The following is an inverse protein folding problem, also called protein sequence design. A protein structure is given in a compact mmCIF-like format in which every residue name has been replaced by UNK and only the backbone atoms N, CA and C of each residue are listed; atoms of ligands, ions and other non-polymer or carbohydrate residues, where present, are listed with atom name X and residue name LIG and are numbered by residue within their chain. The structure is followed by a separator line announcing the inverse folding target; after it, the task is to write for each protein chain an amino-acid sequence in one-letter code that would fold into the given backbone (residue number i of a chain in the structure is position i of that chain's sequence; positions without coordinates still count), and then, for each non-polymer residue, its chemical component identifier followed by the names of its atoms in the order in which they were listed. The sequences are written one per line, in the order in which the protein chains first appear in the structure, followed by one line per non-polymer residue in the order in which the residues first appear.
data_IF_327963953679
#
_entry.id   IF_327963953679
#
_cell.length_a   1.000
_cell.length_b   1.000
_cell.length_c   1.000
_cell.angle_alpha   90.00
_cell.angle_beta   90.00
_cell.angle_gamma   90.00
#
_symmetry.space_group_name_H-M   'P 1'
#
loop_
_entity.id
_entity.type
_entity.pdbx_description
1 polymer ?
#
# COMPACT_ATOMS: atom_id res chain seq x y z
N UNK A 1 -42.47 29.05 52.07
CA UNK A 1 -42.77 27.68 51.00
C UNK A 1 -41.41 27.98 50.14
N UNK A 2 -40.85 27.62 50.12
CA UNK A 2 -39.63 27.36 48.51
C UNK A 2 -39.68 25.94 48.01
N UNK A 3 -39.92 25.70 46.57
CA UNK A 3 -40.14 25.14 45.73
C UNK A 3 -38.49 25.39 45.20
N UNK A 4 -37.63 24.26 45.27
CA UNK A 4 -36.77 24.35 44.85
C UNK A 4 -36.64 23.19 43.70
N UNK A 5 -36.87 23.92 42.45
CA UNK A 5 -36.90 22.69 40.86
C UNK A 5 -35.20 22.53 40.84
N UNK A 6 -34.91 21.13 40.44
CA UNK A 6 -34.03 20.90 40.21
C UNK A 6 -34.25 20.46 38.81
N UNK A 7 -32.89 20.78 38.19
CA UNK A 7 -32.36 20.42 37.07
C UNK A 7 -31.73 19.45 36.66
N UNK A 8 -32.83 18.60 35.88
CA UNK A 8 -31.95 16.98 35.90
C UNK A 8 -31.66 16.99 34.25
N UNK A 9 -29.83 17.25 34.76
CA UNK A 9 -29.44 17.68 33.08
C UNK A 9 -29.21 16.34 32.38
N UNK A 10 -29.67 15.73 31.49
CA UNK A 10 -30.05 14.57 30.30
C UNK A 10 -28.37 14.42 29.91
N UNK A 11 -27.15 13.75 31.03
CA UNK A 11 -25.94 13.57 30.17
C UNK A 11 -26.78 12.35 29.16
N UNK A 12 -26.73 12.52 27.80
CA UNK A 12 -26.75 11.91 26.55
C UNK A 12 -25.41 11.20 26.09
N UNK A 13 -25.40 10.06 26.66
CA UNK A 13 -23.90 9.39 26.13
C UNK A 13 -24.42 9.60 24.41
N UNK A 14 -22.92 10.45 23.81
CA UNK A 14 -22.94 10.39 22.41
C UNK A 14 -21.87 9.58 22.23
N UNK A 15 -22.55 8.11 21.89
CA UNK A 15 -21.71 6.81 21.50
C UNK A 15 -21.56 7.21 19.87
N UNK A 16 -20.07 7.82 19.91
CA UNK A 16 -19.68 8.32 18.68
C UNK A 16 -18.96 6.89 18.35
N UNK A 17 -19.96 6.11 17.57
CA UNK A 17 -19.54 5.06 17.00
C UNK A 17 -18.50 5.03 15.78
N UNK A 18 -17.45 5.03 15.77
CA UNK A 18 -16.03 4.88 14.88
C UNK A 18 -16.20 3.69 14.91
N UNK A 19 -16.72 3.12 13.70
CA UNK A 19 -16.29 1.49 13.35
C UNK A 19 -15.10 1.58 12.80
N UNK A 20 -14.12 1.58 14.14
CA UNK A 20 -12.83 1.12 13.11
C UNK A 20 -12.58 -0.56 14.58
N UNK A 21 -13.32 -1.29 13.71
CA UNK A 21 -12.56 -2.63 13.90
C UNK A 21 -12.27 -3.42 12.31
N UNK A 22 -11.88 -4.73 12.55
CA UNK A 22 -11.44 -5.00 11.55
C UNK A 22 -12.94 -5.61 10.68
N UNK A 23 -13.18 -5.00 9.60
CA UNK A 23 -14.62 -5.17 9.11
C UNK A 23 -14.89 -7.00 8.62
N UNK A 24 -16.12 -7.10 8.98
CA UNK A 24 -16.68 -7.97 8.37
C UNK A 24 -15.67 -8.75 7.42
N UNK A 25 -15.56 -9.97 6.98
CA UNK A 25 -14.80 -10.42 5.31
C UNK A 25 -15.46 -9.58 4.36
N UNK A 26 -15.13 -8.38 3.98
CA UNK A 26 -15.41 -7.50 2.97
C UNK A 26 -15.17 -8.40 1.62
N UNK A 27 -16.18 -8.42 0.82
CA UNK A 27 -15.62 -9.33 -0.84
C UNK A 27 -16.12 -8.73 -1.74
N UNK A 28 -14.49 -8.66 -2.46
CA UNK A 28 -14.17 -7.62 -3.35
C UNK A 28 -14.68 -8.57 -4.95
N UNK A 29 -15.14 -7.75 -5.49
CA UNK A 29 -15.29 -8.36 -7.42
C UNK A 29 -13.85 -8.42 -7.88
N UNK A 30 -13.66 -9.43 -7.92
CA UNK A 30 -12.61 -9.73 -8.25
C UNK A 30 -12.93 -10.36 -10.03
N UNK A 31 -12.04 -10.03 -11.29
CA UNK A 31 -12.20 -10.73 -12.48
C UNK A 31 -11.51 -12.36 -12.15
N UNK A 32 -11.48 -13.19 -12.86
CA UNK A 32 -10.08 -14.35 -13.36
C UNK A 32 -9.15 -13.96 -13.16
N UNK A 33 -8.56 -14.51 -12.48
CA UNK A 33 -6.58 -14.23 -11.99
C UNK A 33 -6.05 -14.06 -12.82
N UNK A 34 -5.21 -13.08 -13.16
CA UNK A 34 -4.76 -12.64 -14.32
C UNK A 34 -5.19 -11.64 -14.96
N UNK A 35 -6.46 -11.44 -15.16
CA UNK A 35 -7.48 -10.29 -15.85
C UNK A 35 -7.51 -8.89 -15.10
N UNK A 36 -7.38 -8.32 -14.00
CA UNK A 36 -7.43 -7.74 -13.58
C UNK A 36 -6.14 -6.70 -13.72
N UNK A 37 -6.78 -4.93 -13.74
CA UNK A 37 -5.78 -4.07 -14.00
C UNK A 37 -5.93 -3.43 -12.39
N UNK A 38 -3.99 -3.39 -11.98
CA UNK A 38 -4.46 -2.36 -10.46
C UNK A 38 -4.12 -1.16 -10.78
N UNK A 39 -4.35 -0.39 -10.65
CA UNK A 39 -4.65 1.28 -10.84
C UNK A 39 -3.84 1.95 -9.56
N UNK A 40 -2.75 2.59 -9.68
CA UNK A 40 -1.97 3.19 -8.71
C UNK A 40 -2.60 4.74 -8.56
N UNK A 41 -3.23 4.93 -7.45
CA UNK A 41 -3.28 6.71 -7.14
C UNK A 41 -2.32 7.37 -6.34
N UNK A 42 -1.52 7.78 -6.74
CA UNK A 42 -0.33 8.26 -6.48
C UNK A 42 -0.63 9.02 -5.19
N UNK A 43 -1.45 9.70 -4.90
CA UNK A 43 -2.00 11.11 -3.93
C UNK A 43 -1.48 12.07 -4.35
N UNK A 44 -1.43 13.10 -3.24
CA UNK A 44 -0.96 14.45 -3.07
C UNK A 44 -0.08 14.55 -2.46
N UNK A 45 1.65 14.48 -2.32
CA UNK A 45 2.64 14.77 -1.43
C UNK A 45 2.34 15.06 -0.31
N UNK A 46 2.88 14.96 0.92
CA UNK A 46 2.41 14.87 2.42
C UNK A 46 0.95 15.12 2.66
N UNK A 47 -0.18 14.44 1.85
CA UNK A 47 -1.20 14.22 2.63
C UNK A 47 -2.09 12.73 2.86
N UNK A 48 -1.22 11.58 2.53
CA UNK A 48 -1.06 10.23 2.90
C UNK A 48 -2.64 9.92 2.48
N UNK A 49 -2.56 10.26 1.19
CA UNK A 49 -3.92 9.52 0.32
C UNK A 49 -3.61 9.07 -0.38
N UNK A 50 -2.85 8.28 -0.93
CA UNK A 50 -2.59 7.34 -1.98
C UNK A 50 -3.67 6.40 -1.20
N UNK A 51 -4.15 6.00 -2.90
CA UNK A 51 -4.66 4.53 -2.90
C UNK A 51 -4.57 3.44 -4.12
N UNK A 52 -4.96 2.09 -3.81
CA UNK A 52 -5.31 1.54 -4.98
C UNK A 52 -6.82 0.99 -5.31
N UNK A 53 -6.81 1.55 -6.65
CA UNK A 53 -8.22 1.05 -7.91
C UNK A 53 -7.85 -0.81 -8.41
N UNK A 54 -8.83 -1.17 -8.07
CA UNK A 54 -8.63 -2.28 -9.21
C UNK A 54 -9.67 -2.69 -10.06
N UNK A 55 -9.37 -2.89 -11.30
CA UNK A 55 -10.57 -2.80 -12.69
C UNK A 55 -10.80 -3.84 -13.35
N UNK A 56 -11.67 -4.49 -13.62
CA UNK A 56 -12.51 -5.94 -14.15
C UNK A 56 -12.31 -5.90 -15.44
N UNK A 57 -11.60 -5.49 -16.66
CA UNK A 57 -11.95 -5.28 -17.69
C UNK A 57 -13.18 -6.10 -18.57
N UNK A 58 -13.52 -7.61 -17.99
CA UNK A 58 -14.24 -7.84 -18.72
C UNK A 58 -15.96 -7.74 -18.46
N UNK A 59 -16.11 -6.88 -16.94
CA UNK A 59 -17.09 -6.57 -16.63
C UNK A 59 -17.51 -5.14 -16.61
N UNK A 60 -16.05 -4.50 -17.12
CA UNK A 60 -16.09 -2.75 -16.79
C UNK A 60 -16.56 -2.85 -15.41
N UNK A 61 -15.99 -3.24 -14.39
CA UNK A 61 -16.65 -2.84 -13.07
C UNK A 61 -14.89 -2.12 -12.42
N UNK A 62 -15.30 -1.18 -11.14
CA UNK A 62 -14.06 -0.68 -10.49
C UNK A 62 -14.08 -1.26 -9.25
N UNK A 63 -13.27 -1.59 -8.35
CA UNK A 63 -13.07 -1.20 -6.71
C UNK A 63 -12.18 -0.58 -6.99
N UNK A 64 -12.80 0.43 -5.70
CA UNK A 64 -11.83 1.81 -5.29
C UNK A 64 -11.15 1.50 -3.63
N UNK A 65 -10.33 1.87 -3.60
CA UNK A 65 -9.75 2.25 -2.50
C UNK A 65 -9.48 0.29 -1.68
N UNK A 66 -9.07 -0.42 -2.61
CA UNK A 66 -9.54 -1.94 -2.42
C UNK A 66 -7.89 -2.28 -1.10
N UNK A 67 -6.95 -1.56 -1.20
CA UNK A 67 -6.20 -1.43 -0.10
C UNK A 67 -6.65 -1.49 1.09
N UNK A 68 -7.26 -0.17 1.63
CA UNK A 68 -7.42 0.22 3.10
C UNK A 68 -8.73 -0.18 3.25
N UNK A 69 -9.78 -0.50 2.15
CA UNK A 69 -10.69 -1.29 2.28
C UNK A 69 -10.48 -3.33 3.04
N UNK A 70 -9.44 -3.61 2.20
CA UNK A 70 -9.17 -5.22 3.21
C UNK A 70 -8.32 -4.97 4.28
N UNK A 71 -7.61 -3.54 4.20
CA UNK A 71 -6.57 -4.10 5.64
C UNK A 71 -6.75 -2.94 6.77
N UNK A 72 -7.85 -1.87 6.52
CA UNK A 72 -7.79 -1.00 7.72
C UNK A 72 -6.72 0.02 7.80
N UNK A 73 -5.90 -0.24 7.08
CA UNK A 73 -4.61 1.37 7.02
C UNK A 73 -4.72 1.53 5.46
N UNK A 74 -4.01 2.95 6.26
CA UNK A 74 -4.22 3.77 4.90
C UNK A 74 -2.90 3.27 3.84
N UNK A 75 -2.53 3.29 2.27
CA UNK A 75 -1.95 2.76 2.10
C UNK A 75 -0.17 3.97 1.73
N UNK A 76 -0.38 5.07 2.19
CA UNK A 76 0.42 6.08 2.85
C UNK A 76 0.57 7.52 1.68
N UNK A 77 1.81 7.75 1.42
CA UNK A 77 2.10 8.77 0.83
C UNK A 77 2.81 8.78 -0.28
N UNK A 78 2.32 9.23 -1.82
CA UNK A 78 3.03 8.77 -3.06
C UNK A 78 3.16 7.81 -3.51
N UNK A 79 1.90 6.98 -3.26
CA UNK A 79 2.20 5.27 -4.53
C UNK A 79 2.37 5.65 -5.63
N UNK A 80 4.10 5.68 -5.91
CA UNK A 80 4.75 5.16 -7.12
C UNK A 80 4.54 4.44 -7.96
N UNK A 81 4.60 3.31 -8.03
CA UNK A 81 4.56 1.60 -8.53
C UNK A 81 3.88 0.40 -7.91
N UNK A 82 3.64 -0.24 -8.38
CA UNK A 82 3.35 -1.53 -8.62
C UNK A 82 3.94 -2.69 -9.33
N UNK A 83 4.47 -3.74 -9.09
CA UNK A 83 4.94 -4.75 -9.65
C UNK A 83 3.68 -6.42 -8.98
N UNK A 84 3.59 -7.00 -9.85
CA UNK A 84 3.23 -8.42 -9.76
C UNK A 84 4.71 -9.43 -9.79
N UNK A 85 4.72 -10.31 -8.97
CA UNK A 85 5.42 -11.63 -9.34
C UNK A 85 5.20 -12.91 -7.84
N UNK A 86 5.48 -13.92 -8.52
CA UNK A 86 5.31 -14.94 -7.90
C UNK A 86 4.06 -15.26 -6.53
N UNK A 87 3.11 -14.73 -7.64
CA UNK A 87 1.66 -14.51 -6.88
C UNK A 87 1.55 -13.51 -5.51
N UNK A 88 2.42 -12.42 -5.62
CA UNK A 88 2.26 -11.64 -4.82
C UNK A 88 2.77 -9.93 -5.84
N UNK A 89 1.29 -8.77 -4.75
CA UNK A 89 1.51 -7.74 -5.55
C UNK A 89 2.45 -6.80 -4.24
N UNK A 90 3.40 -6.04 -5.23
CA UNK A 90 4.60 -5.19 -4.72
C UNK A 90 4.28 -3.53 -4.82
N UNK A 91 3.78 -3.01 -3.61
CA UNK A 91 3.36 -1.50 -3.69
C UNK A 91 3.85 -0.63 -3.70
N UNK A 92 5.31 0.01 -4.34
CA UNK A 92 6.18 0.86 -3.87
C UNK A 92 5.25 2.20 -3.44
N UNK A 93 5.70 2.89 -1.95
CA UNK A 93 4.93 3.84 -1.39
C UNK A 93 6.40 5.14 -1.27
N UNK A 94 6.53 5.78 -2.05
CA UNK A 94 7.78 6.25 -2.54
C UNK A 94 8.36 7.39 -1.05
N UNK A 95 7.06 8.23 -1.00
CA UNK A 95 7.24 8.99 0.70
C UNK A 95 7.07 8.43 1.55
N UNK A 96 6.71 7.37 1.78
CA UNK A 96 6.43 6.53 3.07
C UNK A 96 7.71 5.70 3.33
N UNK A 97 8.34 5.66 2.02
CA UNK A 97 9.92 4.12 2.18
C UNK A 97 9.32 2.92 2.43
N UNK A 98 8.82 2.72 1.90
CA UNK A 98 7.80 1.54 1.86
C UNK A 98 7.40 0.46 0.97
N UNK A 99 7.38 -0.77 0.58
CA UNK A 99 7.03 -1.40 -0.52
C UNK A 99 6.09 -2.39 0.62
N UNK A 100 4.81 -2.20 0.22
CA UNK A 100 3.58 -3.47 0.62
C UNK A 100 3.75 -4.37 -0.11
N UNK A 101 3.55 -5.49 0.42
CA UNK A 101 3.35 -6.97 -0.32
C UNK A 101 2.27 -6.89 -0.02
N UNK A 102 1.38 -7.69 -0.94
CA UNK A 102 -0.01 -7.68 -0.63
C UNK A 102 -0.39 -9.20 -1.54
N UNK A 103 -1.29 -9.79 -0.96
CA UNK A 103 -2.00 -10.65 -2.03
C UNK A 103 -2.96 -9.93 -3.47
N UNK A 104 -2.50 -10.83 -4.40
CA UNK A 104 -3.26 -9.99 -5.79
C UNK A 104 -4.86 -10.00 -5.55
N UNK A 105 -5.59 -11.21 -5.26
CA UNK A 105 -6.43 -11.60 -5.29
C UNK A 105 -7.82 -11.48 -4.08
N UNK A 106 -7.18 -11.36 -3.54
CA UNK A 106 -7.66 -10.84 -2.00
C UNK A 106 -7.13 -8.86 -1.37
N UNK A 107 -6.07 -8.77 -1.64
CA UNK A 107 -6.28 -7.25 -1.53
C UNK A 107 -5.12 -6.93 0.10
N UNK A 108 -5.47 -8.22 0.43
CA UNK A 108 -4.62 -8.39 2.12
C UNK A 108 -3.05 -8.47 2.01
N UNK A 109 -2.51 -7.93 3.26
CA UNK A 109 -1.05 -7.55 3.06
C UNK A 109 -0.60 -8.92 3.53
N UNK A 110 0.50 -9.05 3.25
CA UNK A 110 1.63 -10.25 3.68
C UNK A 110 2.50 -10.16 4.30
N UNK A 111 3.16 -8.48 4.00
CA UNK A 111 4.35 -8.06 4.52
C UNK A 111 4.74 -6.45 4.28
N UNK A 112 5.86 -5.94 4.71
CA UNK A 112 6.09 -4.86 4.28
C UNK A 112 7.83 -5.21 3.91
N UNK A 113 8.14 -4.55 3.04
CA UNK A 113 9.83 -4.24 2.86
C UNK A 113 9.61 -2.35 3.50
N UNK A 114 10.16 -2.60 4.78
CA UNK A 114 10.86 -1.03 4.97
C UNK A 114 12.23 -1.14 5.24
N UNK A 115 13.23 0.55 5.61
CA UNK A 115 14.88 0.58 5.69
C UNK A 115 14.42 1.62 4.32
N UNK A 116 13.52 2.08 3.23
CA UNK A 116 14.07 2.55 2.02
C UNK A 116 13.91 3.77 2.57
N UNK A 117 14.76 4.81 1.40
CA UNK A 117 14.23 6.29 2.06
C UNK A 117 13.41 6.84 0.95
N UNK A 118 13.65 6.81 -0.58
CA UNK A 118 12.96 7.02 -1.30
C UNK A 118 12.65 6.08 -2.40
N UNK A 119 11.86 5.16 -2.37
CA UNK A 119 12.06 4.12 -3.26
C UNK A 119 10.80 4.50 -4.26
N UNK A 120 11.42 3.85 -5.92
CA UNK A 120 10.79 4.34 -7.33
C UNK A 120 10.01 3.14 -7.92
N UNK A 121 10.93 1.90 -8.03
CA UNK A 121 10.47 0.97 -9.06
C UNK A 121 11.39 -0.70 -7.75
N UNK A 122 10.36 -1.48 -8.06
CA UNK A 122 11.20 -2.99 -7.81
C UNK A 122 11.01 -3.63 -8.45
N UNK A 123 11.91 -4.08 -8.86
CA UNK A 123 12.09 -4.95 -10.39
C UNK A 123 12.43 -6.84 -9.17
N UNK A 124 11.84 -7.66 -9.64
CA UNK A 124 11.84 -8.57 -9.13
C UNK A 124 13.05 -10.07 -10.52
N UNK A 125 13.79 -10.21 -9.57
CA UNK A 125 14.70 -11.37 -10.36
C UNK A 125 14.18 -12.55 -10.76
N UNK A 126 13.75 -13.11 -9.51
CA UNK A 126 13.49 -14.47 -8.83
C UNK A 126 12.46 -13.95 -7.73
N UNK A 127 11.87 -15.55 -7.30
CA UNK A 127 11.35 -15.57 -6.35
C UNK A 127 12.11 -15.40 -4.81
N UNK A 128 13.46 -14.75 -4.76
CA UNK A 128 13.92 -14.51 -3.67
C UNK A 128 14.71 -13.19 -3.62
N UNK A 129 14.70 -13.06 -4.83
CA UNK A 129 15.94 -11.14 -4.64
C UNK A 129 14.57 -10.62 -6.01
N UNK A 130 14.98 -9.22 -5.11
CA UNK A 130 14.67 -8.03 -6.29
C UNK A 130 15.58 -7.05 -6.14
N UNK A 131 15.74 -5.76 -7.08
CA UNK A 131 16.05 -4.74 -7.38
C UNK A 131 15.19 -3.66 -6.64
N UNK A 132 15.27 -2.39 -6.10
CA UNK A 132 15.02 -1.37 -5.58
C UNK A 132 15.03 -0.06 -5.86
N UNK A 133 14.92 0.56 -6.79
CA UNK A 133 15.27 2.14 -7.21
C UNK A 133 15.15 3.07 -6.41
N UNK A 134 16.20 4.09 -6.62
CA UNK A 134 15.58 5.00 -5.12
C UNK A 134 15.63 6.63 -5.54
N UNK A 135 15.34 7.69 -5.38
CA UNK A 135 15.47 8.99 -6.12
C UNK A 135 16.17 9.72 -5.54
N UNK A 136 16.83 9.42 -4.26
CA UNK A 136 17.60 10.10 -3.42
C UNK A 136 19.09 9.27 -3.30
N UNK A 137 19.39 8.04 -3.46
CA UNK A 137 20.14 7.23 -2.74
C UNK A 137 21.11 6.96 -4.40
N UNK A 138 22.77 6.73 -4.21
CA UNK A 138 23.73 6.90 -4.76
C UNK A 138 23.97 4.86 -5.10
N UNK A 139 22.67 4.16 -4.99
CA UNK A 139 23.04 2.51 -4.71
C UNK A 139 21.56 2.37 -5.67
N UNK A 140 21.74 1.06 -6.01
CA UNK A 140 20.19 0.18 -5.98
C UNK A 140 20.02 -0.71 -5.00
N UNK A 141 19.32 -0.91 -4.01
CA UNK A 141 18.97 -1.88 -2.91
C UNK A 141 18.50 -3.37 -3.06
N UNK A 142 18.84 -3.91 -2.87
CA UNK A 142 18.77 -5.67 -3.16
C UNK A 142 17.48 -6.10 -2.27
N UNK A 143 16.72 -6.75 -2.29
CA UNK A 143 15.75 -6.79 -1.34
C UNK A 143 15.84 -9.08 -1.24
N UNK A 144 15.88 -9.27 -0.29
CA UNK A 144 14.98 -10.61 0.02
C UNK A 144 13.68 -10.55 0.10
N UNK A 145 13.45 -11.55 -0.95
CA UNK A 145 11.55 -11.64 -1.19
C UNK A 145 11.21 -12.52 -0.23
N UNK A 146 11.59 -13.39 0.02
CA UNK A 146 11.13 -14.14 1.15
C UNK A 146 11.24 -13.69 2.76
N UNK A 147 11.81 -12.79 2.80
CA UNK A 147 11.92 -12.73 4.20
C UNK A 147 11.52 -10.91 4.46
N UNK A 148 10.50 -10.36 3.33
CA UNK A 148 10.27 -9.14 2.85
C UNK A 148 11.24 -7.93 3.81
N UNK A 149 12.85 -8.31 3.44
CA UNK A 149 13.57 -7.61 4.16
C UNK A 149 14.81 -6.91 3.02
N UNK A 150 15.07 -5.55 3.23
CA UNK A 150 16.71 -5.21 2.72
C UNK A 150 17.96 -6.23 2.99
N UNK A 151 18.12 -6.84 2.13
CA UNK A 151 20.24 -7.58 2.11
C UNK A 151 21.21 -7.29 1.14
N UNK A 152 20.90 -5.76 0.85
CA UNK A 152 22.15 -5.18 0.48
C UNK A 152 21.98 -4.40 -0.42
N UNK A 153 23.20 -4.05 -0.96
CA UNK A 153 22.60 -2.73 -2.28
C UNK A 153 24.23 -3.14 -3.17
N UNK A 154 24.00 -2.48 -4.50
CA UNK A 154 24.54 -2.17 -5.19
C UNK A 154 25.22 -0.13 -5.22
N UNK A 155 26.33 -0.42 -5.34
CA UNK A 155 26.40 1.27 -5.01
C UNK A 155 26.43 1.65 -6.92
N UNK A 156 26.26 3.23 -7.06
CA UNK A 156 26.23 3.58 -7.90
C UNK A 156 26.39 5.14 -8.00
N UNK A 157 28.03 5.29 -8.07
CA UNK A 157 28.61 6.74 -7.23
C UNK A 157 28.25 7.44 -8.42
N UNK A 158 28.13 8.69 -7.80
CA UNK A 158 27.41 9.95 -8.65
C UNK A 158 26.31 9.89 -9.33
N UNK A 159 25.27 8.84 -9.33
CA UNK A 159 23.86 8.77 -10.33
C UNK A 159 22.83 8.10 -8.81
N UNK A 160 22.06 9.62 -9.06
CA UNK A 160 21.08 9.30 -7.98
C UNK A 160 19.93 9.16 -8.79
N UNK A 161 18.59 9.64 -8.17
CA UNK A 161 17.33 9.14 -9.10
C UNK A 161 17.39 7.74 -9.84
N UNK A 162 17.67 6.85 -9.09
CA UNK A 162 17.50 5.97 -10.59
C UNK A 162 16.08 5.50 -10.85
N UNK A 163 15.84 5.10 -11.83
CA UNK A 163 14.31 4.88 -12.13
C UNK A 163 13.79 3.35 -12.42
N UNK A 164 13.46 3.19 -13.90
CA UNK A 164 13.13 1.71 -14.27
C UNK A 164 14.27 0.98 -14.50
N UNK A 165 14.38 -0.26 -14.25
CA UNK A 165 14.97 -1.18 -14.47
C UNK A 165 14.36 -1.99 -16.00
N UNK A 166 15.17 -2.51 -16.56
CA UNK A 166 14.76 -3.43 -17.42
C UNK A 166 15.94 -5.09 -17.63
N UNK A 167 15.30 -6.07 -17.44
CA UNK A 167 16.23 -7.16 -17.28
C UNK A 167 15.83 -7.51 -19.31
N UNK A 168 17.34 -7.74 -19.68
CA UNK A 168 17.91 -8.99 -20.44
C UNK A 168 18.27 -9.99 -20.41
#
# INVERSE_FOLDING_TARGET
LLITAGLFLLLLPVASCMKYGPSQTETFLTGPAGEGLFIINEGNFMYANASLTYYIPGSGKTENEVFIRANGINLGDVAQSMSIHGGNGYIVVNNSGVIFVIDPDTFRLKGSITGLISPRYIHCIDDRKAYVTDLYQEKITLVDLQAYRVSGHIPTPGHRSTEKMVQW
#
